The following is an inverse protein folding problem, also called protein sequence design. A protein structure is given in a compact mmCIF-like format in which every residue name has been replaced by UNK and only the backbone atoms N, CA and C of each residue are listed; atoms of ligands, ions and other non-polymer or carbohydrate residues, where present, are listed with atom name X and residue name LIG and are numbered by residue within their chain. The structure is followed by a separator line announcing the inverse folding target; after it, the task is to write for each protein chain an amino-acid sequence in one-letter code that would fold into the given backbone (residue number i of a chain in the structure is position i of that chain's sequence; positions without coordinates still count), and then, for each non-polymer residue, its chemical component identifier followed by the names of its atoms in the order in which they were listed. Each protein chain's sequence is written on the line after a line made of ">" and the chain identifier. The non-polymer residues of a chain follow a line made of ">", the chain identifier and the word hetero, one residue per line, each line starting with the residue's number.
data_IF_023001261182
#
_entry.id   IF_023001261182
#
_cell.length_a   1.000
_cell.length_b   1.000
_cell.length_c   1.000
_cell.angle_alpha   90.00
_cell.angle_beta   90.00
_cell.angle_gamma   90.00
#
_symmetry.space_group_name_H-M   'P 1'
#
loop_
_entity.id
_entity.type
_entity.pdbx_description
1 polymer ?
#
# COMPACT_ATOMS: atom_id res chain seq x y z
N UNK A 1 15.39 14.08 54.05
CA UNK A 1 14.25 14.09 53.63
C UNK A 1 13.77 14.61 52.35
N UNK A 2 14.80 15.73 51.99
CA UNK A 2 14.52 16.46 50.28
C UNK A 2 15.18 15.38 49.62
N UNK A 3 16.49 15.13 49.73
CA UNK A 3 17.22 14.28 48.69
C UNK A 3 16.80 13.08 48.67
N UNK A 4 15.95 12.72 49.22
CA UNK A 4 15.09 11.06 49.06
C UNK A 4 14.01 11.30 47.82
N UNK A 5 13.65 12.42 48.23
CA UNK A 5 12.21 12.66 47.13
C UNK A 5 12.84 13.15 45.73
N UNK A 6 13.75 13.68 45.79
CA UNK A 6 14.49 13.55 44.24
C UNK A 6 14.95 12.22 43.59
N UNK A 7 15.50 11.29 44.70
CA UNK A 7 15.96 9.94 43.95
C UNK A 7 15.02 9.37 43.52
N UNK A 8 13.15 9.30 43.95
CA UNK A 8 11.94 8.72 43.66
C UNK A 8 11.82 9.58 42.32
N UNK A 9 11.93 10.75 42.02
CA UNK A 9 11.40 11.19 41.17
C UNK A 9 12.92 10.91 40.12
N UNK A 10 13.85 10.76 40.34
CA UNK A 10 14.38 10.65 39.24
C UNK A 10 14.49 8.65 38.65
N UNK A 11 13.81 7.94 39.61
CA UNK A 11 13.17 6.40 39.12
C UNK A 11 12.41 6.09 38.54
N UNK A 12 11.34 7.23 38.88
CA UNK A 12 9.96 7.40 38.18
C UNK A 12 9.81 7.75 36.77
N UNK A 13 10.33 8.89 36.56
CA UNK A 13 11.24 9.50 34.80
C UNK A 13 11.45 8.58 34.35
N UNK A 14 12.29 7.33 34.22
CA UNK A 14 12.99 5.99 33.12
C UNK A 14 11.51 5.53 33.29
N UNK A 15 10.71 5.25 33.61
CA UNK A 15 9.45 4.11 33.78
C UNK A 15 8.78 5.23 32.64
N UNK A 16 8.55 6.41 32.51
CA UNK A 16 7.91 7.61 31.34
C UNK A 16 8.11 6.13 29.77
N UNK A 17 6.74 5.71 29.85
CA UNK A 17 6.42 5.22 28.54
C UNK A 17 7.45 5.05 27.68
N UNK A 18 8.38 3.91 27.32
CA UNK A 18 9.02 3.63 25.90
C UNK A 18 7.48 3.80 25.14
N UNK A 19 7.30 5.13 24.65
CA UNK A 19 5.91 4.90 23.47
C UNK A 19 7.23 4.06 22.69
N UNK A 20 7.14 2.75 22.50
CA UNK A 20 7.20 2.14 21.57
C UNK A 20 6.93 3.06 20.14
N UNK A 21 7.99 3.82 19.40
CA UNK A 21 7.16 3.90 18.17
C UNK A 21 7.06 3.47 17.70
N UNK A 22 5.69 3.61 17.53
CA UNK A 22 4.19 3.24 16.57
C UNK A 22 4.63 3.99 15.34
N UNK A 23 6.04 3.08 14.52
CA UNK A 23 6.97 3.06 13.18
C UNK A 23 5.18 3.44 12.47
N UNK A 24 4.44 4.35 12.48
CA UNK A 24 3.36 4.35 11.74
C UNK A 24 4.18 4.37 10.14
N UNK A 25 4.03 3.25 9.76
CA UNK A 25 4.29 2.40 8.38
C UNK A 25 3.95 3.54 7.27
N UNK A 26 4.65 3.89 6.49
CA UNK A 26 4.46 5.33 5.28
C UNK A 26 3.39 4.13 4.94
N UNK A 27 2.40 5.04 4.19
CA UNK A 27 1.08 4.66 3.63
C UNK A 27 1.53 3.74 2.12
N UNK A 28 1.39 3.40 2.09
CA UNK A 28 1.78 2.21 0.74
C UNK A 28 0.70 1.82 -0.29
N UNK A 29 0.50 2.11 -1.22
CA UNK A 29 0.13 1.51 -2.34
C UNK A 29 0.54 0.88 -3.49
N UNK A 30 0.48 -0.25 -3.89
CA UNK A 30 1.22 -1.26 -4.70
C UNK A 30 0.36 -1.37 -5.86
N UNK A 31 0.28 -0.77 -7.11
CA UNK A 31 -0.29 -1.17 -8.27
C UNK A 31 0.26 -1.94 -9.36
N UNK A 32 -0.02 -3.10 -9.60
CA UNK A 32 -0.03 -4.34 -10.42
C UNK A 32 -0.74 -3.64 -11.64
N UNK A 33 -0.48 -3.36 -13.27
CA UNK A 33 -0.67 -3.26 -14.09
C UNK A 33 -0.82 -4.71 -14.96
N UNK A 34 -2.24 -5.19 -15.80
CA UNK A 34 -2.59 -6.03 -16.35
C UNK A 34 -1.78 -7.45 -15.92
N UNK A 35 -1.84 -7.94 -14.72
CA UNK A 35 -1.47 -8.70 -13.67
C UNK A 35 0.25 -9.18 -13.72
N UNK A 36 0.74 -7.61 -14.69
CA UNK A 36 2.95 -7.91 -14.42
C UNK A 36 3.28 -7.53 -13.29
N UNK A 37 3.19 -8.49 -12.37
CA UNK A 37 3.52 -8.65 -11.00
C UNK A 37 5.41 -8.48 -11.08
N UNK A 38 5.95 -8.74 -12.15
CA UNK A 38 7.32 -8.01 -12.19
C UNK A 38 7.62 -7.23 -12.02
N UNK A 39 7.52 -5.83 -12.80
CA UNK A 39 6.96 -4.47 -12.72
C UNK A 39 5.67 -3.63 -12.37
N UNK A 40 5.62 -4.08 -10.45
CA UNK A 40 4.80 -3.42 -10.04
C UNK A 40 4.95 -1.54 -10.09
N UNK A 41 3.96 -0.83 -9.96
CA UNK A 41 4.46 0.82 -9.43
C UNK A 41 4.23 0.70 -8.32
N UNK A 42 5.16 1.32 -7.39
CA UNK A 42 4.62 1.45 -5.92
C UNK A 42 5.04 3.21 -5.65
N UNK A 43 3.84 3.65 -5.43
CA UNK A 43 3.61 5.13 -4.69
C UNK A 43 3.40 4.52 -2.76
N UNK A 44 4.44 5.58 -2.12
CA UNK A 44 4.53 5.63 -0.60
C UNK A 44 4.05 7.10 -0.37
N UNK A 45 3.72 7.44 0.20
CA UNK A 45 3.86 8.72 1.42
C UNK A 45 4.99 8.81 2.12
N UNK A 46 5.62 10.04 1.85
CA UNK A 46 6.66 10.51 2.60
C UNK A 46 6.10 11.33 3.73
N UNK A 47 6.39 9.72 5.03
CA UNK A 47 6.47 10.36 6.59
C UNK A 47 7.88 10.86 6.73
N UNK A 48 8.24 12.07 7.03
CA UNK A 48 9.53 12.72 7.62
C UNK A 48 10.72 11.53 8.00
N UNK A 49 11.92 11.87 7.12
CA UNK A 49 13.02 11.78 7.21
C UNK A 49 13.64 10.23 7.13
N UNK A 50 12.85 9.38 6.98
CA UNK A 50 13.50 7.96 6.88
C UNK A 50 12.83 7.13 5.36
N UNK A 51 13.34 7.28 4.32
CA UNK A 51 13.63 5.91 3.13
C UNK A 51 14.31 6.26 2.18
N UNK A 52 15.64 5.33 2.39
CA UNK A 52 16.57 5.28 1.61
C UNK A 52 16.23 4.51 0.74
N UNK A 53 16.61 4.59 -1.26
CA UNK A 53 17.07 3.57 -1.81
C UNK A 53 16.59 2.10 -1.65
N UNK A 54 15.74 1.60 -1.97
CA UNK A 54 15.72 -0.02 -2.67
C UNK A 54 14.91 -0.84 -3.80
N UNK A 55 15.95 -0.69 -4.32
CA UNK A 55 15.22 -1.85 -5.99
C UNK A 55 16.29 -2.97 -6.15
N UNK A 56 16.17 -4.29 -5.94
CA UNK A 56 16.90 -5.07 -7.18
C UNK A 56 15.83 -6.27 -6.51
N UNK A 57 15.01 -6.90 -6.77
CA UNK A 57 14.99 -7.71 -8.30
C UNK A 57 13.19 -7.36 -8.83
N UNK A 58 13.35 -6.12 -9.75
CA UNK A 58 12.09 -5.99 -10.56
C UNK A 58 12.04 -4.12 -10.34
N UNK A 59 11.92 -3.28 -11.81
CA UNK A 59 12.20 -2.68 -11.63
C UNK A 59 10.60 -1.50 -11.18
N UNK A 60 10.72 -1.90 -10.28
CA UNK A 60 9.54 -1.41 -8.64
C UNK A 60 9.84 0.26 -9.21
N UNK A 61 9.03 1.27 -9.74
CA UNK A 61 8.60 2.65 -9.75
C UNK A 61 8.36 3.46 -8.65
N UNK A 62 9.36 3.26 -7.78
CA UNK A 62 8.74 4.61 -6.44
C UNK A 62 8.66 5.83 -6.68
N UNK A 63 7.50 6.54 -6.34
CA UNK A 63 7.85 8.29 -6.26
C UNK A 63 7.19 8.58 -4.76
N UNK A 64 7.86 9.67 -4.26
CA UNK A 64 7.36 10.40 -3.22
C UNK A 64 6.55 11.11 -3.20
N UNK A 65 5.22 11.58 -2.70
CA UNK A 65 4.27 12.15 -2.32
C UNK A 65 4.26 13.02 -0.95
N UNK A 66 3.91 14.31 -0.67
CA UNK A 66 3.14 14.89 0.26
C UNK A 66 1.91 14.76 0.68
N UNK A 67 1.64 13.68 1.46
CA UNK A 67 0.55 13.50 2.42
C UNK A 67 -1.00 13.41 1.73
N UNK A 68 -1.66 14.58 0.78
CA UNK A 68 -2.40 15.00 -0.06
C UNK A 68 -2.93 13.48 -0.44
N UNK A 69 -3.77 12.67 0.01
CA UNK A 69 -4.25 11.74 -0.73
C UNK A 69 -5.29 12.09 -1.90
N UNK A 70 -5.81 12.73 -2.15
CA UNK A 70 -6.31 13.68 -3.76
C UNK A 70 -5.85 13.17 -4.54
N UNK A 71 -4.53 14.34 -4.36
CA UNK A 71 -3.20 15.20 -5.46
C UNK A 71 -2.79 13.17 -5.55
N UNK A 72 -2.05 12.28 -4.37
CA UNK A 72 -1.43 11.84 -4.84
C UNK A 72 -2.28 10.60 -5.93
N UNK A 73 -3.48 10.33 -5.53
CA UNK A 73 -4.38 9.52 -6.74
C UNK A 73 -4.23 10.05 -7.94
N UNK A 74 -4.59 11.21 -7.62
CA UNK A 74 -4.49 11.78 -9.40
C UNK A 74 -3.12 11.52 -10.07
N UNK A 75 -2.00 11.98 -8.92
CA UNK A 75 -0.99 11.83 -9.44
C UNK A 75 -0.43 10.31 -10.28
N UNK A 76 -0.83 9.23 -9.46
CA UNK A 76 -0.76 8.04 -9.56
C UNK A 76 -1.25 7.81 -10.71
N UNK A 77 -2.58 7.95 -10.90
CA UNK A 77 -3.34 7.41 -12.79
C UNK A 77 -2.94 8.22 -13.52
N UNK A 78 -2.26 9.69 -13.48
CA UNK A 78 -1.48 10.08 -14.29
C UNK A 78 -0.14 9.56 -14.92
N UNK A 79 0.44 9.13 -14.12
CA UNK A 79 1.69 8.53 -13.95
C UNK A 79 1.75 6.81 -14.64
N UNK A 80 0.37 6.27 -14.27
CA UNK A 80 0.37 4.85 -15.21
C UNK A 80 -0.10 5.68 -16.63
N UNK A 81 -0.61 6.24 -16.79
CA UNK A 81 -1.29 6.61 -18.13
C UNK A 81 0.17 7.25 -19.07
N UNK A 82 0.90 8.08 -18.58
CA UNK A 82 2.16 8.52 -19.21
C UNK A 82 2.88 7.24 -19.70
N UNK A 83 3.14 6.69 -18.56
CA UNK A 83 4.37 4.90 -18.67
C UNK A 83 3.34 4.57 -20.37
N UNK A 84 2.25 4.02 -20.27
CA UNK A 84 2.14 3.09 -20.88
C UNK A 84 1.20 3.76 -21.75
N UNK A 85 0.81 5.48 -22.13
CA UNK A 85 0.52 6.11 -23.03
C UNK A 85 -1.38 6.21 -22.91
N UNK A 86 -2.13 4.69 -22.23
CA UNK A 86 -3.19 4.90 -22.06
C UNK A 86 -3.25 4.22 -20.85
N UNK A 87 -4.33 3.48 -20.17
CA UNK A 87 -4.75 3.33 -18.92
C UNK A 87 -4.90 1.86 -19.38
N UNK A 88 -3.96 0.85 -18.34
CA UNK A 88 -4.22 -0.60 -18.94
C UNK A 88 -5.68 -1.17 -18.38
N UNK A 89 -5.66 -2.69 -19.22
CA UNK A 89 -6.91 -3.13 -18.96
C UNK A 89 -7.16 -3.85 -17.90
N UNK A 90 -6.39 -3.96 -16.63
CA UNK A 90 -6.76 -4.33 -15.67
C UNK A 90 -5.45 -3.03 -14.72
N UNK A 91 -6.46 -3.07 -13.67
CA UNK A 91 -5.50 -2.05 -12.51
C UNK A 91 -5.69 -3.43 -11.15
N UNK A 92 -4.64 -3.75 -10.38
CA UNK A 92 -4.84 -4.22 -9.23
C UNK A 92 -4.00 -3.68 -8.40
N UNK A 93 -4.23 -2.94 -7.33
CA UNK A 93 -4.36 -2.57 -6.29
C UNK A 93 -3.85 -3.27 -4.73
N UNK A 94 -2.84 -3.53 -4.09
CA UNK A 94 -2.43 -4.15 -3.07
C UNK A 94 -2.17 -3.20 -1.92
N UNK A 95 -3.39 -3.07 -0.70
CA UNK A 95 -2.58 -2.41 0.16
C UNK A 95 -2.98 -2.89 1.73
N UNK A 96 -2.57 -2.25 2.97
CA UNK A 96 -2.27 -2.67 3.93
C UNK A 96 -3.60 -2.25 4.81
N UNK A 97 -4.17 -2.44 5.97
CA UNK A 97 -5.26 -1.60 6.88
C UNK A 97 -4.59 -0.25 7.22
N UNK A 98 -5.54 0.68 7.34
CA UNK A 98 -5.54 2.01 7.30
C UNK A 98 -4.92 3.01 5.69
N UNK A 99 -5.46 2.27 4.78
CA UNK A 99 -5.18 3.02 3.37
C UNK A 99 -6.49 3.10 2.95
N UNK A 100 -7.65 3.45 3.75
CA UNK A 100 -8.87 3.69 3.17
C UNK A 100 -9.05 4.98 2.43
N UNK A 101 -8.91 6.17 3.13
CA UNK A 101 -8.91 7.22 2.42
C UNK A 101 -8.17 7.40 1.18
N UNK A 102 -7.13 6.65 1.01
CA UNK A 102 -6.11 7.14 -0.52
C UNK A 102 -6.40 6.07 -1.00
N UNK A 103 -6.92 4.78 -0.81
CA UNK A 103 -7.95 3.81 -2.15
C UNK A 103 -8.83 4.36 -2.81
N UNK A 104 -9.81 5.21 -1.89
CA UNK A 104 -11.19 5.94 -2.00
C UNK A 104 -11.17 6.75 -2.75
N UNK A 105 -9.84 7.83 -2.66
CA UNK A 105 -9.10 8.46 -3.69
C UNK A 105 -8.84 8.08 -4.92
N UNK A 106 -8.50 6.94 -4.47
CA UNK A 106 -7.83 6.16 -6.15
C UNK A 106 -9.30 5.98 -7.12
N UNK A 107 -10.17 5.52 -6.33
CA UNK A 107 -11.30 4.42 -6.83
C UNK A 107 -12.18 5.85 -7.42
N UNK A 108 -12.31 7.29 -6.55
CA UNK A 108 -12.76 8.44 -7.42
C UNK A 108 -12.60 8.85 -8.39
N UNK A 109 -10.91 9.04 -8.93
CA UNK A 109 -10.05 9.72 -9.70
C UNK A 109 -10.04 8.79 -10.74
N UNK A 110 -9.95 7.24 -10.63
CA UNK A 110 -10.47 6.37 -12.25
C UNK A 110 -12.36 6.27 -12.75
N UNK A 111 -13.17 6.68 -11.59
CA UNK A 111 -14.02 6.74 -11.71
C UNK A 111 -14.38 8.28 -12.42
N UNK A 112 -13.78 9.50 -12.16
CA UNK A 112 -13.94 10.70 -12.86
C UNK A 112 -13.29 10.65 -13.89
N UNK A 113 -11.77 9.45 -14.66
CA UNK A 113 -11.16 8.84 -15.90
C UNK A 113 -11.90 8.56 -16.50
N UNK A 114 -13.26 7.57 -16.30
CA UNK A 114 -14.32 6.96 -16.88
C UNK A 114 -13.46 5.81 -17.47
N UNK A 115 -12.88 4.96 -16.58
CA UNK A 115 -11.62 3.73 -16.64
C UNK A 115 -12.88 2.71 -16.94
N UNK A 116 -12.74 2.06 -18.00
CA UNK A 116 -13.31 1.16 -18.14
C UNK A 116 -12.92 -0.30 -18.27
N UNK A 117 -11.72 -0.45 -17.45
CA UNK A 117 -11.02 -1.40 -17.33
C UNK A 117 -11.30 -2.49 -16.12
N UNK A 118 -10.48 -3.47 -15.57
CA UNK A 118 -10.77 -4.28 -14.82
C UNK A 118 -10.26 -3.53 -13.29
N UNK A 119 -10.64 -3.62 -12.01
CA UNK A 119 -10.08 -3.20 -10.98
C UNK A 119 -10.50 -4.07 -9.93
N UNK A 120 -9.06 -4.29 -9.26
CA UNK A 120 -9.17 -5.41 -7.91
C UNK A 120 -8.16 -4.62 -7.27
N UNK A 121 -8.90 -4.46 -5.83
CA UNK A 121 -8.39 -3.74 -4.68
C UNK A 121 -8.20 -5.28 -3.71
N UNK A 122 -7.11 -5.19 -3.14
CA UNK A 122 -6.48 -6.77 -2.55
C UNK A 122 -5.94 -5.51 -1.40
N UNK A 123 -7.09 -6.30 0.22
CA UNK A 123 -6.79 -5.33 1.12
C UNK A 123 -5.98 -6.75 1.83
N UNK A 124 -4.79 -6.61 3.17
CA UNK A 124 -4.48 -7.15 3.83
C UNK A 124 -5.11 -6.16 5.35
N UNK A 125 -6.06 -7.03 6.39
CA UNK A 125 -6.82 -6.38 7.36
C UNK A 125 -7.53 -7.51 7.68
N UNK A 126 -7.53 -7.34 9.35
CA UNK A 126 -8.36 -8.11 9.80
C UNK A 126 -10.12 -7.83 9.50
N UNK A 127 -10.36 -7.21 9.03
CA UNK A 127 -11.42 -6.42 8.85
C UNK A 127 -12.02 -5.73 7.34
N UNK A 128 -13.74 -6.28 6.77
CA UNK A 128 -13.49 -5.38 5.19
C UNK A 128 -13.81 -3.95 5.38
N UNK A 129 -13.36 -3.24 4.41
CA UNK A 129 -13.70 -1.80 4.85
C UNK A 129 -14.66 -1.69 4.10
N UNK A 130 -15.84 -0.95 4.49
CA UNK A 130 -17.00 -0.65 4.21
C UNK A 130 -17.00 0.60 3.18
N UNK A 131 -16.25 1.19 2.95
CA UNK A 131 -16.32 2.21 2.05
C UNK A 131 -15.48 1.59 0.71
N UNK A 132 -14.81 1.31 0.62
CA UNK A 132 -14.04 0.76 -0.89
C UNK A 132 -14.46 -0.58 -1.07
N UNK A 133 -15.27 -1.36 -0.15
CA UNK A 133 -16.63 -2.36 -0.96
C UNK A 133 -17.78 -1.65 -1.36
N UNK A 134 -18.33 -0.32 -1.06
CA UNK A 134 -19.07 0.32 -1.61
C UNK A 134 -18.34 1.16 -3.30
N UNK A 135 -17.44 1.58 -2.99
CA UNK A 135 -16.72 2.05 -3.83
C UNK A 135 -16.96 1.29 -5.31
N UNK A 136 -16.07 -0.13 -5.04
CA UNK A 136 -16.13 -0.79 -5.87
C UNK A 136 -16.91 -1.65 -6.03
N UNK A 137 -17.78 -1.67 -5.75
CA UNK A 137 -19.49 -2.05 -6.51
C UNK A 137 -20.05 -1.42 -7.23
N UNK A 138 -20.05 -0.17 -6.71
CA UNK A 138 -20.84 0.64 -7.21
C UNK A 138 -20.06 0.71 -9.01
N UNK A 139 -19.14 0.23 -9.13
CA UNK A 139 -18.31 0.60 -10.94
C UNK A 139 -17.94 -1.10 -11.12
N UNK A 140 -18.54 -1.82 -10.52
CA UNK A 140 -18.42 -3.55 -11.06
C UNK A 140 -17.28 -4.31 -10.88
N UNK A 141 -16.15 -3.40 -9.88
CA UNK A 141 -14.99 -3.36 -9.79
C UNK A 141 -14.90 -4.43 -8.55
N UNK A 142 -13.84 -5.60 -8.12
CA UNK A 142 -13.60 -6.32 -7.30
C UNK A 142 -13.02 -5.94 -6.31
N UNK A 143 -13.30 -6.13 -4.72
CA UNK A 143 -12.76 -6.20 -3.42
C UNK A 143 -12.55 -7.17 -2.94
N UNK A 144 -11.18 -7.59 -2.60
CA UNK A 144 -11.07 -8.68 -2.21
C UNK A 144 -9.98 -8.28 -0.46
N UNK A 145 -10.17 -8.71 0.77
CA UNK A 145 -9.70 -8.55 2.08
C UNK A 145 -9.31 -10.25 2.59
N UNK A 146 -8.13 -9.82 2.75
CA UNK A 146 -7.27 -10.97 3.57
C UNK A 146 -6.64 -10.99 5.18
N UNK A 147 -7.12 -11.54 5.79
CA UNK A 147 -6.09 -11.58 7.32
C UNK A 147 -4.73 -11.88 7.13
N UNK A 148 -4.65 -13.31 6.26
CA UNK A 148 -3.06 -13.66 5.99
C UNK A 148 -2.75 -13.31 4.52
N UNK A 149 -1.81 -13.72 3.78
CA UNK A 149 -1.69 -13.29 2.47
C UNK A 149 -1.28 -15.15 1.78
N UNK A 150 -1.38 -15.84 2.81
CA UNK A 150 -1.65 -17.21 2.25
C UNK A 150 -3.07 -17.38 1.93
N UNK A 151 -4.40 -16.61 2.03
CA UNK A 151 -5.26 -16.99 2.05
C UNK A 151 -5.82 -16.26 0.65
N UNK A 152 -4.66 -15.96 -0.48
CA UNK A 152 -5.18 -14.81 -1.42
C UNK A 152 -5.19 -16.27 -2.44
N UNK A 153 -6.15 -16.26 -2.86
CA UNK A 153 -6.31 -17.15 -4.17
C UNK A 153 -6.26 -16.97 -5.27
N UNK A 154 -5.75 -17.76 -6.57
CA UNK A 154 -5.54 -17.65 -7.66
C UNK A 154 -4.04 -17.70 -8.88
N UNK A 155 -4.53 -17.87 -9.63
CA UNK A 155 -3.12 -17.98 -10.39
C UNK A 155 -3.45 -16.77 -11.68
N UNK A 156 -1.86 -16.61 -11.87
CA UNK A 156 -1.60 -15.41 -12.44
C UNK A 156 -0.28 -15.82 -13.70
N UNK A 157 -0.37 -15.15 -14.88
CA UNK A 157 0.08 -15.52 -15.74
C UNK A 157 1.36 -14.44 -16.15
N UNK A 158 2.65 -14.54 -16.16
CA UNK A 158 3.61 -13.77 -16.19
C UNK A 158 4.94 -14.52 -17.38
N UNK A 159 5.09 -13.66 -18.25
CA UNK A 159 5.49 -14.22 -19.86
C UNK A 159 5.34 -15.50 -20.01
N UNK A 160 4.19 -16.37 -20.14
CA UNK A 160 3.80 -17.84 -20.51
C UNK A 160 3.70 -18.64 -19.31
N UNK A 161 4.16 -17.87 -18.42
CA UNK A 161 4.54 -19.42 -17.27
C UNK A 161 3.23 -18.81 -16.08
N UNK A 162 2.53 -19.88 -15.39
CA UNK A 162 1.53 -19.69 -14.53
C UNK A 162 2.58 -19.78 -13.28
N UNK A 163 1.81 -18.39 -12.07
CA UNK A 163 2.03 -18.36 -10.56
C UNK A 163 1.22 -18.37 -9.67
N UNK A 164 1.61 -18.60 -8.35
CA UNK A 164 0.40 -18.75 -7.51
C UNK A 164 -0.07 -17.16 -7.41
N UNK A 165 -0.99 -16.57 -7.10
CA UNK A 165 -1.38 -15.26 -6.67
C UNK A 165 -0.91 -15.10 -5.10
N UNK A 166 -0.56 -15.88 -4.37
CA UNK A 166 -0.11 -15.15 -3.52
C UNK A 166 1.16 -15.12 -3.15
N UNK A 167 1.97 -16.03 -3.65
CA UNK A 167 3.24 -15.87 -3.87
C UNK A 167 3.85 -14.43 -4.39
N UNK A 168 3.30 -14.24 -5.29
CA UNK A 168 3.18 -12.96 -5.96
C UNK A 168 3.16 -11.18 -5.12
N UNK A 169 1.96 -11.57 -4.85
CA UNK A 169 1.43 -10.58 -4.00
C UNK A 169 2.13 -10.96 -2.57
N UNK A 170 2.76 -11.59 -1.78
CA UNK A 170 3.45 -11.95 -0.42
C UNK A 170 5.09 -11.23 -0.83
N UNK A 171 5.38 -11.67 -2.37
CA UNK A 171 7.08 -11.22 -2.65
C UNK A 171 6.48 -9.24 -2.23
N UNK A 172 5.37 -8.70 -2.89
CA UNK A 172 5.29 -7.34 -2.73
C UNK A 172 5.41 -7.03 -1.68
N UNK A 173 4.26 -7.46 -0.87
CA UNK A 173 4.22 -7.23 0.70
C UNK A 173 5.40 -7.36 1.53
N UNK A 174 6.20 -8.38 1.06
CA UNK A 174 7.84 -9.05 2.01
C UNK A 174 8.70 -7.56 1.79
N UNK A 175 8.89 -7.26 0.40
CA UNK A 175 9.88 -6.05 -0.26
C UNK A 175 9.41 -5.27 0.50
N UNK A 176 8.10 -4.67 0.52
CA UNK A 176 7.79 -3.47 1.44
C UNK A 176 8.66 -3.90 2.96
N UNK A 177 8.26 -4.24 3.72
CA UNK A 177 8.35 -4.68 5.20
C UNK A 177 10.39 -5.05 5.45
N UNK A 178 11.04 -5.52 4.22
CA UNK A 178 12.48 -5.46 4.80
C UNK A 178 13.37 -4.08 4.01
N UNK A 179 12.42 -3.59 3.55
CA UNK A 179 13.03 -1.81 3.30
C UNK A 179 12.72 -0.91 4.29
N UNK A 180 11.70 -1.39 5.24
CA UNK A 180 11.70 -0.38 6.66
C UNK A 180 12.42 -0.52 7.69
N UNK A 181 13.26 -1.46 7.48
CA UNK A 181 14.23 -1.98 8.83
C UNK A 181 15.21 -1.67 8.78
N UNK A 182 15.41 -0.84 7.88
CA UNK A 182 17.47 -0.19 7.33
C UNK A 182 17.21 1.05 7.52
#
# INVERSE_FOLDING_TARGET
>A
MKKIILLLLLMLGILSFSKEKKVYMPKVVITVMDDNFKNPITRAVEQSGILTKALSLGDMLSFRYKSDDKKFAEKLIEEIWKMNKTLPNKLTFLIEQNEENTMVQILQVLKKYRYRGKVEVIELSYQKNAKILEQTNKNGWEYNQYSDLKDVTGEVEIGGVKYNKNECVATLFMQKHDNVKK
#
